data_IF_081999617017
#
_entry.id   IF_081999617017
#
_cell.length_a   1.000
_cell.length_b   1.000
_cell.length_c   1.000
_cell.angle_alpha   90.00
_cell.angle_beta   90.00
_cell.angle_gamma   90.00
#
_symmetry.space_group_name_H-M   'P 1'
#
loop_
_entity.id
_entity.type
_entity.pdbx_description
1 polymer ?
#
# COMPACT_ATOMS: atom_id res chain seq x y z
N UNK A 1 31.20 50.19 -3.98
CA UNK A 1 29.87 49.89 -4.25
C UNK A 1 29.70 48.92 -3.32
N UNK A 2 28.26 49.00 -2.70
CA UNK A 2 27.57 48.36 -1.46
C UNK A 2 26.60 47.62 -2.48
N UNK A 3 26.36 45.89 -2.26
CA UNK A 3 25.79 44.99 -2.94
C UNK A 3 24.06 45.36 -1.29
N UNK A 4 22.92 44.90 -1.52
CA UNK A 4 22.00 44.42 -0.94
C UNK A 4 22.15 43.05 -1.15
N UNK A 5 21.98 42.34 0.37
CA UNK A 5 21.43 40.77 0.30
C UNK A 5 20.09 41.09 -0.31
N UNK A 6 19.53 39.81 -0.89
CA UNK A 6 18.09 39.65 -1.81
C UNK A 6 17.67 38.57 -0.52
N UNK A 7 16.44 38.57 -0.11
CA UNK A 7 16.09 37.55 0.88
C UNK A 7 15.00 37.54 -0.04
N UNK A 8 15.10 36.20 -0.31
CA UNK A 8 13.73 35.36 -1.08
C UNK A 8 12.94 35.25 -0.18
N UNK A 9 11.41 35.64 -0.47
CA UNK A 9 10.64 35.53 1.09
C UNK A 9 10.17 33.92 0.48
N UNK A 10 9.94 32.89 1.09
CA UNK A 10 9.27 32.02 1.25
C UNK A 10 7.58 32.28 0.67
N UNK A 11 7.54 31.47 -0.57
CA UNK A 11 5.74 32.11 -0.69
C UNK A 11 4.89 30.95 0.37
N UNK A 12 4.20 31.32 1.45
CA UNK A 12 3.30 30.70 2.20
C UNK A 12 1.75 30.60 1.19
N UNK A 13 1.35 29.52 0.64
CA UNK A 13 0.10 28.94 0.37
C UNK A 13 -0.66 28.50 2.05
N UNK A 14 -1.82 29.22 1.79
CA UNK A 14 -2.85 29.29 2.69
C UNK A 14 -4.15 28.72 2.54
N UNK A 15 -4.33 27.39 3.12
CA UNK A 15 -5.47 26.75 3.07
C UNK A 15 -6.96 27.47 3.73
N UNK A 16 -7.91 27.51 3.08
CA UNK A 16 -9.32 28.11 4.31
C UNK A 16 -10.41 26.95 4.09
N UNK A 17 -10.95 25.92 4.95
CA UNK A 17 -11.49 24.87 5.06
C UNK A 17 -12.66 25.29 6.52
N UNK A 18 -13.70 24.33 5.44
CA UNK A 18 -14.53 24.57 6.84
C UNK A 18 -15.02 23.39 7.51
N UNK A 19 -15.75 23.03 8.49
CA UNK A 19 -16.62 21.94 9.18
C UNK A 19 -17.46 21.42 8.23
N UNK A 20 -17.37 19.80 8.48
CA UNK A 20 -18.39 19.09 7.93
C UNK A 20 -19.67 18.96 8.27
N UNK A 21 -20.18 19.14 7.94
CA UNK A 21 -22.18 19.54 8.54
C UNK A 21 -22.55 18.13 8.05
N UNK A 22 -21.98 17.31 7.76
CA UNK A 22 -22.77 15.82 7.74
C UNK A 22 -21.98 14.92 8.50
N UNK A 23 -22.85 13.63 8.50
CA UNK A 23 -22.44 12.43 9.32
C UNK A 23 -21.30 11.99 9.07
N UNK A 24 -20.32 11.56 9.17
CA UNK A 24 -18.90 10.52 9.55
C UNK A 24 -18.55 9.34 10.23
N UNK A 25 -18.94 8.14 9.47
CA UNK A 25 -19.09 6.94 9.73
C UNK A 25 -17.39 6.66 9.44
N UNK A 26 -16.82 5.89 10.90
CA UNK A 26 -16.07 4.80 10.56
C UNK A 26 -15.76 3.70 11.17
N UNK A 27 -16.23 2.49 10.46
CA UNK A 27 -16.38 1.05 10.64
C UNK A 27 -17.72 0.71 11.21
N UNK A 28 -18.64 1.90 10.86
CA UNK A 28 -20.20 2.25 11.52
C UNK A 28 -20.45 2.60 13.02
N UNK A 29 -19.11 3.11 13.05
CA UNK A 29 -18.86 3.91 14.21
C UNK A 29 -18.96 5.50 13.84
N UNK A 30 -20.34 6.18 14.56
CA UNK A 30 -20.51 7.72 13.96
C UNK A 30 -18.89 8.50 15.10
N UNK A 31 -18.24 9.32 14.05
CA UNK A 31 -17.10 10.17 14.53
C UNK A 31 -17.74 11.60 14.94
N UNK A 32 -17.20 11.94 15.98
CA UNK A 32 -18.02 13.00 17.02
C UNK A 32 -17.07 13.98 17.65
N UNK A 33 -15.39 13.60 17.45
CA UNK A 33 -15.01 14.29 18.31
C UNK A 33 -14.65 15.81 17.69
N UNK A 34 -15.30 16.69 18.46
CA UNK A 34 -15.29 17.98 18.20
C UNK A 34 -13.56 19.04 18.47
N UNK A 35 -12.83 18.16 18.87
CA UNK A 35 -11.27 18.72 18.70
C UNK A 35 -10.95 18.64 17.26
N UNK A 36 -11.29 17.55 16.91
CA UNK A 36 -10.36 17.88 15.34
C UNK A 36 -11.55 17.08 14.81
N UNK A 37 -11.89 18.28 14.45
CA UNK A 37 -13.30 17.98 13.15
C UNK A 37 -12.61 17.51 11.55
N UNK A 38 -14.17 17.07 11.07
CA UNK A 38 -14.19 16.73 9.71
C UNK A 38 -13.65 17.53 9.34
N UNK A 39 -13.11 18.20 8.40
CA UNK A 39 -12.73 19.33 7.26
C UNK A 39 -13.35 19.10 6.05
N UNK A 40 -13.69 20.13 5.11
CA UNK A 40 -14.31 20.15 4.23
C UNK A 40 -13.37 20.79 3.02
N UNK A 41 -12.17 20.97 2.30
CA UNK A 41 -11.42 21.78 1.23
C UNK A 41 -11.88 21.25 -0.37
N UNK A 42 -12.43 22.41 -1.45
CA UNK A 42 -12.73 22.10 -2.28
C UNK A 42 -13.58 20.77 -3.06
N UNK A 43 -14.39 20.44 -2.07
CA UNK A 43 -14.94 19.13 -2.53
C UNK A 43 -14.61 18.06 -2.37
N UNK A 44 -14.10 18.38 -1.12
CA UNK A 44 -12.62 16.80 -0.65
C UNK A 44 -12.88 16.68 1.07
N UNK A 45 -13.24 15.75 1.54
CA UNK A 45 -13.13 15.86 3.10
C UNK A 45 -12.06 15.48 3.85
N UNK A 46 -11.42 16.02 4.49
CA UNK A 46 -9.84 15.85 5.02
C UNK A 46 -10.31 15.58 6.86
N UNK A 47 -9.99 14.28 6.77
CA UNK A 47 -9.97 13.88 8.59
C UNK A 47 -8.89 13.69 9.44
N UNK A 48 -9.25 13.77 10.34
CA UNK A 48 -7.66 13.71 11.47
C UNK A 48 -7.33 12.32 11.54
N UNK A 49 -6.05 12.12 10.57
CA UNK A 49 -5.56 10.88 10.61
C UNK A 49 -5.47 10.29 11.74
N UNK A 50 -5.29 10.24 12.77
CA UNK A 50 -4.79 9.12 14.04
C UNK A 50 -6.09 8.98 14.79
N UNK A 51 -7.07 9.85 14.92
CA UNK A 51 -8.32 9.34 15.25
C UNK A 51 -9.07 8.17 14.19
N UNK A 52 -8.64 9.02 12.94
CA UNK A 52 -9.39 7.57 12.09
C UNK A 52 -8.58 6.23 11.76
N UNK A 53 -7.12 6.49 11.97
CA UNK A 53 -6.39 5.25 12.05
C UNK A 53 -6.70 4.26 13.47
N UNK A 54 -6.93 5.10 14.70
CA UNK A 54 -7.13 4.31 15.51
C UNK A 54 -8.82 3.47 15.44
N UNK A 55 -9.83 4.35 14.91
CA UNK A 55 -11.13 3.45 14.76
C UNK A 55 -10.89 2.27 13.39
N UNK A 56 -9.69 2.43 12.71
CA UNK A 56 -9.63 1.46 11.44
C UNK A 56 -8.91 0.15 12.24
N UNK A 57 -8.30 0.38 13.38
CA UNK A 57 -7.20 -0.21 13.93
C UNK A 57 -5.62 -0.30 13.31
N UNK A 58 -5.63 1.09 12.43
CA UNK A 58 -4.22 1.57 12.18
C UNK A 58 -3.55 1.90 13.08
N UNK A 59 -1.96 1.72 13.42
CA UNK A 59 -1.17 2.93 14.40
C UNK A 59 -0.72 3.89 13.52
N UNK A 60 -0.46 4.81 13.94
CA UNK A 60 -0.06 5.97 13.22
C UNK A 60 0.69 6.37 13.91
N UNK A 61 2.39 6.64 13.59
CA UNK A 61 3.56 6.65 14.56
C UNK A 61 4.28 8.37 13.64
N UNK A 62 4.92 8.99 14.44
CA UNK A 62 5.89 10.19 14.04
C UNK A 62 6.76 9.66 13.96
N UNK A 63 7.84 9.74 12.74
CA UNK A 63 9.39 9.03 12.66
C UNK A 63 10.19 10.48 12.31
N UNK A 64 10.76 11.07 13.65
CA UNK A 64 11.75 12.56 13.84
C UNK A 64 12.44 12.87 13.33
N UNK A 65 13.25 11.26 13.04
CA UNK A 65 14.36 10.81 12.38
C UNK A 65 14.46 11.32 10.92
N UNK A 66 13.08 10.16 10.00
CA UNK A 66 12.82 10.61 9.04
C UNK A 66 12.11 12.13 8.76
N UNK A 67 11.40 12.18 9.65
CA UNK A 67 10.87 13.92 9.52
C UNK A 67 9.40 13.04 8.44
N UNK A 68 8.76 11.83 9.30
CA UNK A 68 8.06 11.56 8.42
C UNK A 68 6.59 11.02 9.35
N UNK A 69 5.51 10.12 8.67
CA UNK A 69 4.00 10.17 9.12
C UNK A 69 4.50 8.77 8.76
N UNK A 70 4.72 7.24 9.31
CA UNK A 70 4.36 6.01 9.47
C UNK A 70 2.63 6.00 9.54
N UNK A 71 1.76 4.98 8.69
CA UNK A 71 0.70 4.28 9.29
C UNK A 71 0.55 2.86 9.10
N UNK A 72 0.67 2.27 9.99
CA UNK A 72 0.91 0.32 9.82
C UNK A 72 -0.59 -0.16 9.77
N UNK A 73 -1.51 -0.50 8.99
CA UNK A 73 -2.96 -1.17 9.50
C UNK A 73 -2.44 -2.41 10.48
N UNK A 74 -3.63 -2.79 11.05
CA UNK A 74 -3.56 -3.32 11.99
C UNK A 74 -3.67 -5.14 11.18
N UNK A 75 -2.76 -6.50 11.67
CA UNK A 75 -2.48 -7.18 11.12
C UNK A 75 -4.17 -8.18 10.70
N UNK A 76 -4.94 -8.07 11.36
CA UNK A 76 -5.92 -8.22 11.03
C UNK A 76 -6.57 -7.33 9.80
N UNK A 77 -5.70 -6.31 8.87
CA UNK A 77 -6.17 -5.95 8.07
C UNK A 77 -5.41 -5.96 6.67
N UNK A 78 -4.29 -6.80 7.58
CA UNK A 78 -3.57 -7.33 5.91
C UNK A 78 -4.09 -7.99 4.89
N UNK A 79 -4.09 -7.47 3.67
CA UNK A 79 -4.85 -8.41 2.92
C UNK A 79 -4.93 -9.72 2.71
N UNK A 80 -6.13 -10.90 2.66
CA UNK A 80 -6.01 -11.49 2.99
C UNK A 80 -7.10 -12.57 1.90
N UNK A 81 -6.71 -13.56 1.63
CA UNK A 81 -7.80 -14.54 0.19
C UNK A 81 -7.91 -15.42 0.28
N UNK A 82 -8.06 -16.73 -0.27
CA UNK A 82 -8.62 -18.25 0.18
C UNK A 82 -7.17 -18.95 -0.26
N UNK A 83 -6.09 -17.97 -0.85
CA UNK A 83 -4.31 -18.50 -1.02
C UNK A 83 -3.40 -17.96 -0.43
N UNK A 84 -3.41 -16.48 -0.52
CA UNK A 84 -2.74 -15.96 0.28
C UNK A 84 -3.04 -14.94 1.95
N UNK A 85 -2.03 -14.95 2.52
CA UNK A 85 -2.74 -14.17 3.86
C UNK A 85 -1.05 -13.56 4.30
N UNK A 86 -1.67 -12.44 5.38
CA UNK A 86 -0.46 -11.34 6.01
C UNK A 86 0.86 -10.95 4.91
N UNK A 87 0.32 -10.96 3.39
CA UNK A 87 1.42 -10.20 3.09
C UNK A 87 2.10 -9.09 3.12
N UNK A 88 3.01 -8.58 2.95
CA UNK A 88 4.22 -7.68 3.13
C UNK A 88 5.21 -7.73 2.27
N UNK A 89 5.36 -6.23 2.03
CA UNK A 89 6.80 -5.88 0.97
C UNK A 89 7.62 -4.70 1.50
N UNK A 90 8.84 -4.97 1.52
CA UNK A 90 9.52 -4.38 1.49
C UNK A 90 10.60 -4.30 0.97
N UNK A 91 11.13 -2.98 0.67
CA UNK A 91 12.10 -2.49 -0.36
C UNK A 91 11.89 -0.97 -0.74
N UNK A 92 12.28 -0.55 -2.19
CA UNK A 92 11.85 0.09 -2.96
C UNK A 92 13.35 0.45 -4.21
N UNK A 93 13.02 0.80 -5.19
CA UNK A 93 13.31 1.34 -6.41
C UNK A 93 14.24 0.00 -7.29
N UNK A 94 13.23 -1.45 -7.42
CA UNK A 94 13.52 -2.17 -8.20
C UNK A 94 13.80 -3.25 -7.39
N UNK A 95 13.92 -2.84 -6.11
CA UNK A 95 14.35 -4.57 -5.55
C UNK A 95 13.13 -4.41 -4.51
N UNK A 96 12.47 -5.51 -4.21
CA UNK A 96 11.46 -5.59 -3.03
C UNK A 96 12.24 -6.99 -2.59
N UNK A 97 11.35 -7.22 -1.71
CA UNK A 97 11.23 -8.69 -0.70
C UNK A 97 9.93 -8.63 -0.19
N UNK A 98 9.02 -9.69 -1.13
CA UNK A 98 7.78 -9.62 -0.39
C UNK A 98 7.72 -10.84 0.62
N UNK A 99 7.27 -11.28 1.26
CA UNK A 99 7.18 -12.40 2.39
C UNK A 99 5.56 -12.17 2.84
N UNK A 100 5.20 -13.26 2.97
CA UNK A 100 3.99 -13.56 3.88
C UNK A 100 3.42 -15.03 4.28
N UNK A 101 2.16 -15.30 3.97
CA UNK A 101 1.52 -17.23 4.35
C UNK A 101 0.81 -17.29 2.91
N UNK A 102 1.48 -18.87 2.24
CA UNK A 102 0.28 -19.04 0.76
C UNK A 102 -0.20 -20.66 1.73
N UNK A 103 -1.42 -20.93 1.14
CA UNK A 103 -2.10 -22.33 1.25
C UNK A 103 -2.32 -22.73 -0.58
N UNK A 104 -1.44 -22.94 -0.84
CA UNK A 104 -1.37 -23.63 -2.34
C UNK A 104 -1.53 -24.92 -3.04
N UNK A 105 -2.51 -25.02 -3.87
CA UNK A 105 -2.14 -26.62 -4.55
C UNK A 105 -0.65 -27.11 -4.98
N UNK A 106 -0.41 -28.22 -4.38
CA UNK A 106 1.22 -28.49 -4.72
C UNK A 106 1.99 -28.00 -3.86
N UNK A 107 1.99 -27.34 -3.19
CA UNK A 107 2.82 -25.81 -2.36
C UNK A 107 3.56 -25.25 -3.99
N UNK A 108 2.62 -24.74 -5.02
CA UNK A 108 3.71 -23.94 -5.96
C UNK A 108 2.25 -22.74 -6.03
N UNK A 109 3.11 -21.79 -5.75
CA UNK A 109 2.27 -20.20 -6.24
C UNK A 109 3.25 -19.60 -7.23
N UNK A 110 2.19 -18.73 -7.89
CA UNK A 110 2.80 -18.23 -9.05
C UNK A 110 2.67 -16.25 -8.68
N UNK A 111 3.16 -15.86 -9.39
CA UNK A 111 3.54 -13.84 -9.10
C UNK A 111 3.74 -13.40 -10.35
N UNK A 112 3.49 -12.46 -10.20
CA UNK A 112 3.46 -11.74 -11.60
C UNK A 112 3.86 -10.49 -11.24
N UNK A 113 4.96 -9.41 -12.26
CA UNK A 113 4.77 -7.95 -11.81
C UNK A 113 4.42 -6.82 -12.80
N UNK A 114 3.45 -6.23 -12.94
CA UNK A 114 2.97 -5.60 -13.82
C UNK A 114 2.98 -3.76 -13.45
N UNK A 115 3.10 -2.94 -14.65
CA UNK A 115 3.04 -1.46 -14.82
C UNK A 115 1.78 -1.12 -15.11
N UNK A 116 0.71 -1.65 -15.04
CA UNK A 116 -0.57 -1.24 -15.31
C UNK A 116 -1.11 -1.79 -17.47
N UNK A 117 0.32 -1.40 -17.70
CA UNK A 117 0.40 -2.01 -19.28
C UNK A 117 0.76 -3.24 -20.05
N UNK A 118 1.99 -3.67 -18.76
CA UNK A 118 2.67 -5.10 -19.59
C UNK A 118 2.52 -5.69 -18.22
N UNK A 119 3.28 -6.89 -18.25
CA UNK A 119 3.76 -7.93 -17.39
C UNK A 119 4.99 -8.12 -17.43
N UNK A 120 5.85 -7.11 -16.64
CA UNK A 120 7.50 -7.28 -16.32
C UNK A 120 8.30 -8.64 -16.37
N UNK A 121 7.15 -9.20 -15.30
CA UNK A 121 7.93 -10.76 -14.53
C UNK A 121 7.14 -11.48 -14.48
N UNK A 122 7.21 -12.76 -14.39
CA UNK A 122 6.09 -13.40 -14.35
C UNK A 122 6.74 -14.88 -14.19
N UNK A 123 6.92 -15.27 -12.71
CA UNK A 123 7.67 -16.53 -12.16
C UNK A 123 6.84 -17.60 -10.79
N UNK A 124 6.82 -18.65 -10.79
CA UNK A 124 6.78 -19.41 -9.61
C UNK A 124 7.58 -19.71 -8.18
N UNK A 125 6.88 -19.68 -6.84
CA UNK A 125 7.57 -20.35 -6.07
C UNK A 125 7.07 -21.27 -5.52
N UNK A 126 8.17 -22.22 -4.94
CA UNK A 126 7.40 -23.73 -4.29
C UNK A 126 7.88 -23.35 -2.78
N UNK A 127 6.83 -23.67 -2.06
CA UNK A 127 6.51 -23.48 -0.90
C UNK A 127 7.11 -25.06 0.07
N UNK A 128 7.08 -24.71 1.52
CA UNK A 128 7.31 -26.10 2.31
C UNK A 128 6.42 -27.09 2.49
N UNK A 129 4.92 -26.76 2.19
CA UNK A 129 3.76 -27.36 2.84
C UNK A 129 2.87 -26.80 1.62
N UNK A 130 2.18 -27.24 0.87
CA UNK A 130 0.45 -27.56 -0.28
C UNK A 130 -0.36 -27.41 1.01
N UNK A 131 -1.75 -26.84 0.18
CA UNK A 131 -3.01 -26.64 0.69
C UNK A 131 -3.21 -28.29 1.25
N UNK A 132 -4.01 -28.53 2.72
CA UNK A 132 -4.89 -27.57 3.53
C UNK A 132 -3.78 -26.76 4.20
N UNK A 133 -2.47 -27.01 4.25
CA UNK A 133 -1.81 -26.07 5.74
C UNK A 133 -1.12 -24.63 5.04
N UNK A 134 -1.05 -23.78 5.57
CA UNK A 134 -0.46 -22.53 5.49
C UNK A 134 1.01 -22.52 5.19
N UNK A 135 1.97 -22.09 4.76
CA UNK A 135 3.29 -22.19 4.63
C UNK A 135 3.64 -20.87 4.19
N UNK A 136 4.88 -20.23 4.83
CA UNK A 136 5.53 -19.00 4.68
C UNK A 136 5.86 -19.00 3.32
N UNK A 137 6.09 -18.13 3.09
CA UNK A 137 6.77 -17.83 1.52
C UNK A 137 8.08 -16.43 1.93
N UNK A 138 8.62 -16.56 0.93
CA UNK A 138 9.88 -15.27 1.02
C UNK A 138 10.43 -15.16 -0.61
N UNK A 139 9.87 -14.11 -1.02
CA UNK A 139 10.50 -13.60 -2.68
C UNK A 139 11.22 -12.45 -2.99
N UNK A 140 12.34 -12.65 -3.43
CA UNK A 140 12.62 -11.18 -3.98
C UNK A 140 12.90 -10.68 -5.10
N UNK A 141 12.11 -9.46 -5.56
CA UNK A 141 11.98 -9.41 -6.85
C UNK A 141 12.89 -8.16 -7.04
N UNK A 142 13.32 -8.74 -8.28
CA UNK A 142 14.31 -7.46 -9.00
C UNK A 142 13.75 -7.16 -10.64
N UNK A 143 13.17 -5.58 -10.75
CA UNK A 143 12.87 -4.86 -11.91
C UNK A 143 13.85 -4.00 -12.17
N UNK A 144 14.34 -4.46 -13.31
CA UNK A 144 14.94 -3.18 -14.19
C UNK A 144 15.03 -2.14 -14.44
N UNK A 145 15.61 -1.20 -14.35
CA UNK A 145 15.13 0.20 -14.28
C UNK A 145 14.40 0.88 -15.39
N UNK A 146 14.99 0.13 -16.59
CA UNK A 146 14.50 0.29 -18.11
C UNK A 146 13.08 0.19 -18.10
N UNK A 147 12.30 -0.90 -17.02
CA UNK A 147 11.28 -1.36 -16.90
C UNK A 147 10.12 -0.79 -16.21
N UNK A 148 11.12 0.21 -15.55
CA UNK A 148 10.03 1.11 -14.36
C UNK A 148 9.04 2.12 -15.14
N UNK A 149 7.76 2.08 -14.53
CA UNK A 149 7.38 3.16 -15.67
C UNK A 149 7.42 4.59 -14.62
N UNK A 150 8.01 5.55 -15.68
CA UNK A 150 8.21 7.22 -15.50
C UNK A 150 7.09 7.57 -14.87
N UNK A 151 5.73 7.23 -14.72
CA UNK A 151 4.64 7.59 -14.36
C UNK A 151 3.70 6.10 -13.76
N UNK A 152 3.38 5.72 -12.53
CA UNK A 152 2.45 4.57 -12.71
C UNK A 152 2.70 4.12 -11.28
N UNK A 153 2.20 2.62 -10.98
CA UNK A 153 2.42 2.11 -9.89
C UNK A 153 2.68 0.38 -10.47
N UNK A 154 3.67 0.01 -9.90
CA UNK A 154 4.22 -1.30 -10.13
C UNK A 154 3.42 -2.06 -9.27
N UNK A 155 2.75 -3.09 -9.59
CA UNK A 155 2.08 -3.99 -8.97
C UNK A 155 2.49 -5.29 -8.95
N UNK A 156 2.33 -6.02 -8.06
CA UNK A 156 2.32 -7.34 -8.07
C UNK A 156 1.34 -8.14 -7.63
N UNK A 157 1.27 -9.39 -8.83
CA UNK A 157 0.24 -10.51 -8.84
C UNK A 157 0.25 -11.13 -7.46
N UNK A 158 0.17 -11.56 -7.16
CA UNK A 158 0.06 -13.56 -6.39
C UNK A 158 -0.55 -14.01 -6.91
N UNK A 159 -0.85 -15.64 -7.68
CA UNK A 159 -1.63 -16.35 -8.10
C UNK A 159 -1.77 -17.60 -7.97
N UNK A 160 -3.16 -18.51 -8.68
CA UNK A 160 -2.85 -20.18 -8.65
C UNK A 160 -3.39 -20.35 -9.80
N UNK A 161 -3.02 -20.83 -10.59
CA UNK A 161 -3.58 -21.86 -11.74
C UNK A 161 -4.26 -22.72 -11.30
N UNK A 162 -5.71 -22.69 -11.99
CA UNK A 162 -6.59 -23.50 -11.26
C UNK A 162 -6.34 -25.01 -12.68
N UNK A 163 -6.34 -25.90 -11.50
CA UNK A 163 -5.93 -27.60 -12.26
C UNK A 163 -6.87 -27.69 -13.45
N UNK A 164 -8.45 -27.12 -13.34
CA UNK A 164 -9.71 -27.74 -14.05
C UNK A 164 -9.37 -27.02 -15.51
N UNK A 165 -8.89 -25.34 -15.44
CA UNK A 165 -8.62 -24.48 -16.76
C UNK A 165 -7.31 -24.02 -17.13
N UNK A 166 -6.63 -23.56 -15.97
CA UNK A 166 -5.84 -23.12 -16.41
C UNK A 166 -5.95 -21.31 -16.59
N UNK A 167 -6.83 -21.19 -15.64
CA UNK A 167 -7.20 -19.58 -15.37
C UNK A 167 -6.79 -19.31 -14.10
N UNK A 168 -6.12 -18.04 -13.87
CA UNK A 168 -5.66 -17.88 -12.36
C UNK A 168 -6.71 -17.21 -11.61
N UNK A 169 -6.68 -18.03 -10.65
CA UNK A 169 -7.42 -18.08 -9.22
C UNK A 169 -6.75 -17.13 -7.92
N UNK A 170 -7.56 -16.83 -7.44
CA UNK A 170 -7.51 -16.68 -5.43
C UNK A 170 -6.09 -15.22 -5.97
N UNK A 171 -6.12 -14.47 -7.15
CA UNK A 171 -5.44 -13.38 -7.33
C UNK A 171 -5.34 -12.43 -6.32
N UNK A 172 -4.12 -12.17 -5.93
CA UNK A 172 -4.08 -11.01 -5.00
C UNK A 172 -3.26 -9.90 -5.75
N UNK A 173 -3.48 -8.51 -5.34
CA UNK A 173 -2.91 -7.41 -6.52
C UNK A 173 -2.49 -6.49 -5.22
N UNK A 174 -0.78 -6.33 -5.05
CA UNK A 174 -0.23 -5.48 -4.12
C UNK A 174 0.30 -4.66 -4.54
N UNK A 175 0.52 -2.93 -4.15
CA UNK A 175 1.36 -2.21 -4.87
C UNK A 175 2.57 -2.32 -4.33
N UNK A 176 3.52 -2.20 -4.95
CA UNK A 176 5.00 -2.54 -4.67
C UNK A 176 5.95 -0.96 -4.72
N UNK A 177 5.16 -0.15 -5.39
CA UNK A 177 5.77 1.33 -5.65
C UNK A 177 4.85 1.96 -7.04
N UNK A 178 4.64 3.59 -6.26
CA UNK A 178 4.63 4.34 -6.87
C UNK A 178 5.05 5.39 -7.39
N UNK A 179 5.44 5.72 -9.05
CA UNK A 179 6.01 6.42 -9.41
C UNK A 179 4.99 7.87 -9.80
N UNK A 180 5.53 8.81 -9.27
CA UNK A 180 4.76 10.27 -9.85
C UNK A 180 5.42 11.04 -10.72
N UNK A 181 5.08 11.82 -11.34
CA UNK A 181 6.14 12.92 -12.34
C UNK A 181 6.86 13.84 -11.33
#
# INVERSE_FOLDING_TARGET
MTALPSMAATQKTTYSLTEASYPVFVNNVAYTDGKLPMLNYQGSTYVPLRSVGDLLGASVAWDDALRRVHITASEDMRPCNNAFCNVSVNGSNGRYIVSGTARVFEAVMNYAVEDGHNYLLEQFHTLAEGAPAWSPFAIELEIPESGQPVNGTLTLELFEYSAKDGSRINVMSIPLETFGP
#
